data_IF_834888213400
#
_entry.id   IF_834888213400
#
_cell.length_a   1.000
_cell.length_b   1.000
_cell.length_c   1.000
_cell.angle_alpha   90.00
_cell.angle_beta   90.00
_cell.angle_gamma   90.00
#
_symmetry.space_group_name_H-M   'P 1'
#
loop_
_entity.id
_entity.type
_entity.pdbx_description
1 polymer ?
#
# COMPACT_ATOMS: atom_id res chain seq x y z
N UNK A 1 15.02 3.01 11.13
CA UNK A 1 14.13 3.89 10.07
C UNK A 1 12.39 3.81 10.99
N UNK A 2 11.71 4.89 10.55
CA UNK A 2 10.25 4.84 11.36
C UNK A 2 9.54 4.15 10.75
N UNK A 3 8.81 3.23 11.49
CA UNK A 3 7.43 2.67 10.78
C UNK A 3 6.76 2.94 9.65
N UNK A 4 6.40 2.61 8.44
CA UNK A 4 6.39 3.41 7.41
C UNK A 4 4.16 3.36 7.96
N UNK A 5 4.21 4.52 7.02
CA UNK A 5 2.99 5.21 7.12
C UNK A 5 1.86 4.53 6.12
N UNK A 6 2.39 3.76 5.13
CA UNK A 6 1.65 2.97 4.01
C UNK A 6 2.65 1.87 3.67
N UNK A 7 2.05 0.26 3.97
CA UNK A 7 2.54 -0.90 3.91
C UNK A 7 2.04 -1.03 2.31
N UNK A 8 2.25 -0.79 1.17
CA UNK A 8 1.62 -1.18 -0.48
C UNK A 8 1.99 -3.24 -0.23
N UNK A 9 0.82 -3.60 -0.25
CA UNK A 9 0.14 -4.85 -0.61
C UNK A 9 0.44 -5.04 -1.81
N UNK A 10 1.51 -6.41 -2.30
CA UNK A 10 1.76 -6.59 -3.43
C UNK A 10 -0.04 -7.54 -3.87
N UNK A 11 -0.23 -7.76 -5.51
CA UNK A 11 -0.99 -8.43 -5.51
C UNK A 11 -0.34 -9.93 -6.09
N UNK A 12 -0.98 -10.88 -6.36
CA UNK A 12 -0.60 -12.44 -7.05
C UNK A 12 -0.84 -11.99 -8.16
N UNK A 13 -0.03 -12.48 -8.65
CA UNK A 13 0.73 -12.10 -10.03
C UNK A 13 1.43 -13.64 -11.10
N UNK A 14 0.93 -13.94 -12.04
CA UNK A 14 1.03 -15.40 -12.69
C UNK A 14 2.29 -15.27 -12.91
N UNK A 15 2.79 -13.71 -13.65
CA UNK A 15 4.29 -13.56 -14.55
C UNK A 15 5.22 -12.87 -13.63
N UNK A 16 6.34 -12.85 -13.40
CA UNK A 16 7.75 -12.17 -12.90
C UNK A 16 7.53 -10.65 -13.64
N UNK A 17 7.20 -10.34 -14.51
CA UNK A 17 6.75 -9.34 -15.94
C UNK A 17 5.79 -8.38 -14.64
N UNK A 18 4.68 -9.08 -14.73
CA UNK A 18 3.58 -7.72 -13.95
C UNK A 18 4.34 -7.94 -12.53
N UNK A 19 4.82 -8.25 -11.80
CA UNK A 19 5.03 -8.57 -10.14
C UNK A 19 6.41 -7.17 -10.29
N UNK A 20 7.44 -7.26 -11.39
CA UNK A 20 8.14 -6.48 -11.59
C UNK A 20 7.55 -5.00 -11.85
N UNK A 21 6.34 -5.06 -12.91
CA UNK A 21 5.75 -3.67 -12.74
C UNK A 21 5.01 -2.89 -11.74
N UNK A 22 4.53 -4.13 -10.65
CA UNK A 22 4.39 -3.93 -9.45
C UNK A 22 5.15 -2.95 -8.80
N UNK A 23 6.00 -3.61 -8.52
CA UNK A 23 7.56 -2.92 -7.60
C UNK A 23 7.65 -1.90 -8.50
N UNK A 24 7.89 -1.53 -9.87
CA UNK A 24 8.28 -0.32 -9.90
C UNK A 24 7.43 0.86 -10.41
N UNK A 25 6.19 0.68 -10.26
CA UNK A 25 5.13 1.80 -10.31
C UNK A 25 4.95 2.13 -8.83
N UNK A 26 5.29 1.29 -7.54
CA UNK A 26 5.25 1.32 -6.22
C UNK A 26 6.68 2.50 -5.90
N UNK A 27 7.57 1.85 -6.82
CA UNK A 27 8.83 2.68 -6.39
C UNK A 27 8.78 4.24 -7.13
N UNK A 28 8.09 4.10 -7.97
CA UNK A 28 7.47 5.44 -9.02
C UNK A 28 6.83 6.42 -8.27
N UNK A 29 6.14 5.91 -7.21
CA UNK A 29 5.07 6.97 -6.22
C UNK A 29 5.73 6.80 -4.73
N UNK A 30 7.00 6.31 -4.68
CA UNK A 30 7.57 6.80 -3.39
C UNK A 30 7.20 5.54 -2.31
N UNK A 31 6.78 4.16 -2.57
CA UNK A 31 6.26 3.16 -1.67
C UNK A 31 7.30 3.42 -0.32
N UNK A 32 7.11 3.11 0.65
CA UNK A 32 8.21 2.52 2.02
C UNK A 32 8.19 1.66 1.88
N UNK A 33 7.15 0.88 1.86
CA UNK A 33 7.42 -0.93 2.27
C UNK A 33 6.30 -1.47 0.90
N UNK A 34 6.87 -2.96 0.83
CA UNK A 34 5.63 -3.35 0.42
C UNK A 34 5.45 -4.80 1.26
N UNK A 35 4.58 -4.95 1.33
CA UNK A 35 3.98 -6.60 1.88
C UNK A 35 3.53 -7.43 0.61
N UNK A 36 4.64 -8.65 1.13
CA UNK A 36 4.54 -9.40 0.07
C UNK A 36 3.30 -11.09 0.46
N UNK A 37 2.43 -11.36 0.06
CA UNK A 37 1.57 -12.22 0.41
C UNK A 37 2.13 -13.71 0.25
N UNK A 38 1.83 -14.17 1.10
CA UNK A 38 2.26 -16.08 1.48
C UNK A 38 2.19 -16.61 -0.05
N UNK A 39 1.48 -16.67 -0.80
CA UNK A 39 1.38 -16.75 -2.27
C UNK A 39 2.70 -16.79 -2.83
N UNK A 40 3.19 -15.58 -2.40
CA UNK A 40 4.10 -15.09 -3.52
C UNK A 40 5.36 -14.89 -2.91
N UNK A 41 5.37 -16.42 -2.41
CA UNK A 41 7.02 -16.12 -1.21
C UNK A 41 8.12 -17.02 -2.31
N UNK A 42 7.59 -17.32 -3.13
CA UNK A 42 8.36 -17.88 -4.16
C UNK A 42 9.42 -16.80 -4.81
N UNK A 43 9.21 -15.49 -4.90
CA UNK A 43 9.33 -14.05 -5.53
C UNK A 43 10.32 -13.44 -4.43
N UNK A 44 10.25 -13.72 -3.22
CA UNK A 44 10.33 -12.83 -2.02
C UNK A 44 12.09 -12.19 -2.03
N UNK A 45 13.07 -13.55 -2.79
CA UNK A 45 14.39 -13.38 -3.07
C UNK A 45 14.89 -12.15 -3.80
N UNK A 46 14.24 -12.17 -5.31
CA UNK A 46 14.01 -11.59 -6.11
C UNK A 46 13.38 -10.04 -5.50
N UNK A 47 12.36 -10.17 -4.89
CA UNK A 47 11.74 -8.60 -4.90
C UNK A 47 13.06 -8.10 -3.93
N UNK A 48 13.25 -8.76 -2.82
CA UNK A 48 14.12 -8.26 -1.89
C UNK A 48 15.46 -7.15 -2.69
N UNK A 49 16.12 -8.27 -3.07
CA UNK A 49 17.45 -7.97 -3.95
C UNK A 49 17.03 -6.53 -5.29
N UNK A 50 15.59 -6.70 -5.43
CA UNK A 50 15.43 -5.52 -6.60
C UNK A 50 14.94 -4.14 -5.73
N UNK A 51 14.68 -4.39 -4.54
CA UNK A 51 14.20 -3.49 -3.59
C UNK A 51 15.32 -2.04 -3.13
N UNK A 52 15.16 -0.51 -3.38
CA UNK A 52 15.80 -0.16 -2.89
C UNK A 52 15.55 0.20 -1.54
N UNK A 53 17.35 0.47 -0.83
CA UNK A 53 17.28 0.31 0.74
C UNK A 53 16.74 1.06 1.71
N UNK A 54 16.14 2.57 1.07
CA UNK A 54 14.86 3.31 1.37
C UNK A 54 13.50 2.35 1.53
N UNK A 55 13.43 1.15 1.12
CA UNK A 55 12.20 0.62 0.96
C UNK A 55 12.20 -0.51 1.25
N UNK A 56 11.08 -0.78 2.86
CA UNK A 56 10.91 -2.35 3.52
C UNK A 56 10.58 -3.38 2.83
N UNK A 57 11.01 -4.13 2.78
CA UNK A 57 9.97 -5.28 2.40
C UNK A 57 9.51 -6.34 4.32
N UNK A 58 8.48 -6.56 4.14
CA UNK A 58 7.73 -7.34 4.77
C UNK A 58 6.82 -8.27 4.05
N UNK A 59 6.72 -9.84 4.82
CA UNK A 59 6.05 -10.74 4.63
C UNK A 59 5.33 -11.49 5.40
N UNK A 60 4.42 -11.71 4.61
CA UNK A 60 2.66 -12.17 5.47
C UNK A 60 3.87 -13.55 6.19
N UNK A 61 4.19 -14.56 6.00
CA UNK A 61 4.96 -15.69 6.77
C UNK A 61 6.81 -15.58 6.32
N UNK A 62 7.45 -16.25 7.49
CA UNK A 62 8.68 -16.81 7.29
C UNK A 62 9.26 -16.93 5.77
N UNK A 63 10.36 -16.77 5.67
CA UNK A 63 10.66 -17.29 3.87
C UNK A 63 12.19 -17.93 4.60
N UNK A 64 12.19 -19.02 4.58
CA UNK A 64 13.27 -20.01 5.05
C UNK A 64 14.52 -19.94 4.24
N UNK A 65 15.43 -19.45 4.87
CA UNK A 65 17.08 -18.97 4.10
C UNK A 65 17.34 -17.78 3.80
N UNK A 66 15.88 -16.68 3.86
CA UNK A 66 15.75 -15.55 3.07
C UNK A 66 16.52 -14.37 4.41
N UNK A 67 17.24 -13.89 4.00
CA UNK A 67 18.49 -12.97 5.05
C UNK A 67 17.57 -11.29 4.86
N UNK A 68 16.66 -11.48 5.67
CA UNK A 68 15.96 -9.84 5.52
C UNK A 68 16.84 -8.81 5.83
N UNK A 69 16.77 -7.62 5.51
CA UNK A 69 17.53 -6.83 6.02
C UNK A 69 16.70 -5.79 7.46
N UNK A 70 18.20 -4.63 8.10
CA UNK A 70 17.28 -4.45 9.26
C UNK A 70 16.38 -3.82 9.89
N UNK A 71 15.43 -3.18 8.90
CA UNK A 71 14.44 -2.93 8.87
C UNK A 71 12.99 -3.75 7.73
N UNK A 72 13.40 -4.38 7.10
CA UNK A 72 12.41 -5.23 6.44
C UNK A 72 11.61 -6.61 7.97
N UNK A 73 10.86 -7.16 7.79
CA UNK A 73 10.11 -7.66 8.52
C UNK A 73 8.72 -8.79 8.38
N UNK A 74 8.71 -9.88 9.38
CA UNK A 74 7.48 -10.76 9.10
C UNK A 74 6.67 -10.43 9.75
N UNK A 75 5.06 -10.74 9.66
CA UNK A 75 4.04 -11.18 10.30
C UNK A 75 4.39 -12.55 11.31
N UNK A 76 3.79 -11.88 12.19
CA UNK A 76 4.11 -12.85 13.57
C UNK A 76 2.44 -13.34 14.06
N UNK A 77 1.87 -14.50 14.21
CA UNK A 77 1.02 -14.89 14.82
C UNK A 77 -0.57 -13.85 13.99
N UNK A 78 -0.45 -13.89 12.98
CA UNK A 78 -1.30 -13.17 12.27
C UNK A 78 -1.27 -11.87 12.93
N UNK A 79 -0.60 -11.18 13.77
CA UNK A 79 -1.43 -10.40 14.99
C UNK A 79 -0.53 -8.88 14.77
N UNK A 80 0.78 -9.72 14.38
CA UNK A 80 2.39 -8.34 14.93
C UNK A 80 3.15 -8.29 13.77
N UNK A 81 3.76 -7.27 13.11
CA UNK A 81 4.47 -7.23 12.32
C UNK A 81 5.97 -6.87 13.28
N UNK A 82 6.82 -7.56 12.72
CA UNK A 82 8.06 -7.78 13.97
C UNK A 82 9.16 -7.57 12.83
N UNK A 83 10.04 -6.37 12.61
CA UNK A 83 11.37 -6.27 12.26
C UNK A 83 12.74 -6.85 12.62
N UNK A 84 14.14 -7.03 11.29
CA UNK A 84 15.09 -7.49 12.29
C UNK A 84 15.19 -6.79 12.89
N UNK A 85 15.63 -5.19 12.83
CA UNK A 85 16.25 -4.86 14.11
C UNK A 85 15.11 -4.72 15.59
N UNK A 86 13.86 -5.07 15.57
CA UNK A 86 13.62 -5.49 16.64
C UNK A 86 12.12 -4.34 16.95
N UNK A 87 12.11 -3.64 16.01
CA UNK A 87 10.88 -2.54 15.92
C UNK A 87 9.33 -3.36 15.40
N UNK A 88 8.42 -3.11 16.09
CA UNK A 88 7.03 -3.87 16.19
C UNK A 88 5.77 -2.84 16.49
N UNK A 89 5.07 -3.68 15.23
CA UNK A 89 3.66 -2.87 15.53
C UNK A 89 2.25 -4.01 15.63
N UNK A 90 1.67 -3.60 16.17
CA UNK A 90 0.11 -4.94 16.08
C UNK A 90 -0.69 -4.09 14.90
N UNK A 91 -1.32 -5.21 14.37
CA UNK A 91 -2.55 -4.89 13.94
C UNK A 91 -3.93 -4.43 14.10
N UNK A 92 -4.64 -3.55 13.69
CA UNK A 92 -5.26 -2.64 14.67
C UNK A 92 -6.68 -3.27 14.53
N UNK A 93 -6.94 -3.17 15.33
CA UNK A 93 -8.46 -4.38 15.45
C UNK A 93 -9.83 -3.38 16.19
N UNK A 94 -9.21 -2.04 16.84
CA UNK A 94 -9.90 -0.82 17.12
C UNK A 94 -9.61 0.14 17.13
N UNK A 95 -10.69 1.59 17.03
CA UNK A 95 -10.45 2.90 16.37
C UNK A 95 -9.57 3.29 17.87
N UNK A 96 -8.38 3.31 17.94
CA UNK A 96 -7.47 4.61 18.21
C UNK A 96 -6.42 3.68 19.34
N UNK A 97 -6.20 2.46 19.05
CA UNK A 97 -5.57 1.25 19.58
C UNK A 97 -4.24 1.84 18.62
N UNK A 98 -3.68 2.53 17.94
CA UNK A 98 -2.37 3.03 17.46
C UNK A 98 -1.79 2.33 16.56
N UNK A 99 -2.29 1.25 16.29
CA UNK A 99 -1.60 -0.04 15.25
C UNK A 99 -2.06 0.05 13.82
N UNK A 100 -1.16 -0.74 12.98
CA UNK A 100 -1.34 -0.67 11.68
C UNK A 100 -2.60 -1.17 10.86
N UNK A 101 -3.06 -0.40 10.70
CA UNK A 101 -4.50 -0.80 9.79
C UNK A 101 -4.35 -1.35 9.21
N UNK A 102 -5.49 -3.32 9.08
CA UNK A 102 -5.36 -3.49 7.90
C UNK A 102 -6.20 -3.38 6.58
N UNK A 103 -5.86 -3.79 5.59
CA UNK A 103 -6.65 -3.37 4.09
C UNK A 103 -8.21 -3.36 4.43
N UNK A 104 -8.54 -3.99 4.90
CA UNK A 104 -10.02 -3.91 5.41
C UNK A 104 -10.94 -2.77 5.86
N UNK A 105 -9.53 -2.24 6.63
CA UNK A 105 -10.29 -1.09 7.28
C UNK A 105 -10.26 0.65 6.37
N UNK A 106 -9.47 0.17 5.33
CA UNK A 106 -9.15 1.63 4.06
C UNK A 106 -10.54 2.27 3.80
N UNK A 107 -11.59 1.62 3.78
CA UNK A 107 -12.69 2.21 3.70
C UNK A 107 -13.48 3.06 4.45
N UNK A 108 -12.74 2.78 5.59
CA UNK A 108 -13.27 3.54 6.81
C UNK A 108 -11.53 4.60 7.47
N UNK A 109 -11.07 4.74 6.36
CA UNK A 109 -9.70 5.42 6.60
C UNK A 109 -9.77 6.79 7.70
N UNK A 110 -11.02 7.69 7.03
CA UNK A 110 -11.18 8.58 8.35
C UNK A 110 -11.29 8.58 9.35
N UNK A 111 -12.35 7.36 9.92
CA UNK A 111 -12.36 7.33 11.25
C UNK A 111 -11.02 6.72 11.83
N UNK A 112 -10.68 5.83 11.06
CA UNK A 112 -8.95 5.34 11.42
C UNK A 112 -8.16 6.93 11.92
N UNK A 113 -8.13 7.78 10.80
CA UNK A 113 -7.36 8.82 11.06
C UNK A 113 -7.47 9.89 11.85
N UNK A 114 -8.75 9.86 12.24
CA UNK A 114 -9.41 10.42 13.53
C UNK A 114 -8.98 9.84 14.93
N UNK A 115 -9.13 8.59 15.02
CA UNK A 115 -8.76 8.36 15.90
C UNK A 115 -7.37 8.15 16.06
N UNK A 116 -6.60 8.61 15.61
CA UNK A 116 -5.31 8.76 15.32
C UNK A 116 -4.08 7.77 14.72
N UNK A 117 -4.97 6.80 13.62
CA UNK A 117 -4.01 5.50 13.32
C UNK A 117 -3.40 6.62 12.27
N UNK A 118 -1.83 6.11 11.48
CA UNK A 118 -1.15 6.93 10.91
C UNK A 118 -0.39 5.97 9.79
N UNK A 119 -0.72 4.26 10.19
CA UNK A 119 -0.35 3.01 9.30
C UNK A 119 -1.40 2.28 8.77
N UNK A 120 -1.30 1.91 7.82
CA UNK A 120 -2.12 1.25 7.20
C UNK A 120 -1.62 0.50 6.21
N UNK A 121 -2.03 -0.59 5.85
CA UNK A 121 -1.67 -1.56 4.75
C UNK A 121 -3.09 -1.23 3.42
N UNK A 122 -2.49 -1.32 2.56
CA UNK A 122 -3.55 -1.08 1.30
C UNK A 122 -2.78 -1.74 0.50
N UNK A 123 -3.61 -2.02 -0.77
CA UNK A 123 -3.14 -2.60 -2.15
C UNK A 123 -1.86 -1.73 -2.47
N UNK A 124 -1.20 -2.55 -3.10
CA UNK A 124 -0.08 -1.31 -4.23
C UNK A 124 -0.71 -0.91 -5.31
N UNK A 125 -1.90 -1.00 -5.63
CA UNK A 125 -2.56 -0.20 -7.10
C UNK A 125 -3.37 0.87 -6.45
N UNK A 126 -3.67 1.15 -5.09
CA UNK A 126 -4.08 2.30 -4.71
C UNK A 126 -3.21 3.16 -3.53
N UNK A 127 -2.00 2.59 -3.44
CA UNK A 127 -1.35 3.30 -2.74
C UNK A 127 -1.19 5.01 -2.75
N UNK A 128 -0.48 4.79 -4.10
CA UNK A 128 -0.77 6.89 -4.18
C UNK A 128 -2.04 7.31 -3.51
N UNK A 129 -2.79 7.12 -3.79
CA UNK A 129 -4.40 7.98 -3.06
C UNK A 129 -3.92 8.08 -1.65
N UNK A 130 -4.42 6.48 -1.41
CA UNK A 130 -4.18 6.28 0.22
C UNK A 130 -3.08 7.34 0.69
N UNK A 131 -1.66 7.19 0.35
CA UNK A 131 -0.35 8.11 0.78
C UNK A 131 -0.96 9.28 0.72
N UNK A 132 -1.57 10.10 -0.31
CA UNK A 132 -1.24 11.51 -0.48
C UNK A 132 -2.90 11.95 0.58
N UNK A 133 -3.67 10.94 0.86
CA UNK A 133 -4.88 10.95 1.82
C UNK A 133 -4.18 11.63 3.12
N UNK A 134 -3.12 10.74 3.33
CA UNK A 134 -2.29 10.14 4.39
C UNK A 134 -1.77 11.28 4.83
N UNK A 135 -1.06 11.92 4.00
CA UNK A 135 -0.33 13.18 3.95
C UNK A 135 -0.61 14.12 4.11
N UNK A 136 -2.22 14.94 3.67
CA UNK A 136 -3.11 15.69 3.78
C UNK A 136 -3.74 16.08 4.84
N UNK A 137 -3.74 14.19 5.33
CA UNK A 137 -4.57 15.04 6.99
C UNK A 137 -4.23 15.86 8.21
N UNK A 138 -2.80 15.39 8.41
CA UNK A 138 -2.78 16.59 9.59
C UNK A 138 -2.80 18.19 9.16
N UNK A 139 -2.85 18.59 7.65
CA UNK A 139 -2.33 19.72 7.13
C UNK A 139 -4.20 20.15 6.85
N UNK A 140 -4.64 19.49 6.20
CA UNK A 140 -5.92 19.92 5.86
C UNK A 140 -7.03 18.25 5.92
N UNK A 141 -7.42 18.42 7.14
CA UNK A 141 -8.72 16.71 7.12
C UNK A 141 -9.73 17.23 6.58
N UNK A 142 -10.33 18.39 6.47
CA UNK A 142 -11.65 18.49 5.41
C UNK A 142 -11.29 17.97 4.00
N UNK A 143 -10.48 18.90 3.64
CA UNK A 143 -10.09 18.20 2.19
C UNK A 143 -9.31 16.42 1.89
N UNK A 144 -8.65 16.26 2.95
CA UNK A 144 -8.75 14.48 3.44
C UNK A 144 -9.76 13.46 3.28
N UNK A 145 -10.67 14.27 3.97
CA UNK A 145 -12.34 13.62 3.54
C UNK A 145 -12.94 14.13 2.31
N UNK A 146 -13.10 15.22 1.77
CA UNK A 146 -13.66 15.35 0.34
C UNK A 146 -12.97 14.21 -0.70
N UNK A 147 -11.48 13.95 -0.45
CA UNK A 147 -10.84 12.97 -1.65
C UNK A 147 -11.53 11.18 -1.42
N UNK A 148 -11.79 11.66 0.11
CA UNK A 148 -12.54 9.82 0.59
C UNK A 148 -13.40 9.67 0.04
N UNK A 149 -14.36 10.88 0.41
CA UNK A 149 -15.52 10.75 -0.66
C UNK A 149 -15.95 10.20 -1.73
N UNK A 150 -14.80 10.47 -2.89
CA UNK A 150 -14.42 9.57 -3.97
C UNK A 150 -13.74 8.48 -3.71
N UNK A 151 -12.79 8.52 -3.04
CA UNK A 151 -12.40 7.47 -3.05
C UNK A 151 -13.12 5.84 -1.89
N UNK A 152 -13.53 5.77 -1.31
CA UNK A 152 -14.57 5.05 -0.35
C UNK A 152 -15.36 4.33 -1.23
N UNK A 153 -16.52 4.66 -1.69
CA UNK A 153 -16.81 4.28 -3.06
C UNK A 153 -16.38 3.24 -3.52
N UNK A 154 -14.87 3.62 -4.01
CA UNK A 154 -14.19 2.67 -5.04
C UNK A 154 -13.66 1.80 -4.84
N UNK A 155 -13.19 1.82 -3.50
CA UNK A 155 -12.81 0.75 -2.43
C UNK A 155 -13.93 -0.22 -2.11
N UNK A 156 -15.18 0.08 -2.12
CA UNK A 156 -15.94 -0.92 -1.71
C UNK A 156 -16.70 -1.82 -2.82
N UNK A 157 -16.48 -1.21 -4.22
CA UNK A 157 -16.43 -1.65 -5.24
C UNK A 157 -15.35 -2.64 -5.63
N UNK A 158 -14.09 -2.58 -5.76
CA UNK A 158 -13.26 -2.60 -6.18
C UNK A 158 -13.13 -4.53 -5.77
N UNK A 159 -13.23 -5.09 -7.73
CA UNK A 159 -12.76 -6.54 -7.59
C UNK A 159 -11.03 -6.16 -7.94
N UNK A 160 -10.33 -7.59 -7.54
CA UNK A 160 -8.87 -7.69 -7.78
C UNK A 160 -8.38 -7.75 -8.82
N UNK A 161 -9.70 -7.88 -10.35
CA UNK A 161 -9.41 -7.80 -11.55
C UNK A 161 -9.16 -5.99 -11.80
N UNK A 162 -9.85 -5.03 -11.12
CA UNK A 162 -10.06 -3.68 -10.89
C UNK A 162 -8.24 -3.40 -10.72
N UNK A 163 -8.22 -3.87 -9.54
CA UNK A 163 -6.23 -2.93 -8.94
C UNK A 163 -5.57 -4.03 -9.79
N UNK A 164 -5.49 -4.92 -10.64
CA UNK A 164 -4.14 -5.26 -11.41
C UNK A 164 -4.87 -4.32 -12.83
N UNK A 165 -5.54 -4.02 -12.97
CA UNK A 165 -5.90 -3.49 -14.24
C UNK A 165 -5.36 -1.73 -14.29
N UNK A 166 -5.25 -1.23 -12.78
CA UNK A 166 -4.72 -0.02 -12.32
C UNK A 166 -3.21 0.07 -12.81
N UNK A 167 -2.69 -1.00 -12.95
CA UNK A 167 -1.04 -1.66 -12.75
C UNK A 167 -0.48 -0.95 -15.30
N UNK A 168 -2.13 -2.08 -15.28
CA UNK A 168 -1.92 -1.68 -17.02
C UNK A 168 -2.28 -0.52 -17.17
N UNK A 169 -3.03 0.28 -16.71
CA UNK A 169 -3.37 1.79 -17.42
C UNK A 169 -2.53 2.93 -16.63
N UNK A 170 -1.78 2.62 -15.90
CA UNK A 170 -0.73 3.40 -15.84
C UNK A 170 0.46 3.47 -16.82
N UNK A 171 0.64 1.95 -17.00
CA UNK A 171 1.70 1.42 -18.40
C UNK A 171 1.03 2.01 -19.32
N UNK A 172 -0.39 1.86 -19.98
CA UNK A 172 -0.86 2.12 -21.20
C UNK A 172 -2.29 2.94 -20.97
N UNK A 173 -1.65 4.38 -20.95
CA UNK A 173 -2.92 5.52 -20.13
C UNK A 173 -4.15 5.87 -21.79
N UNK A 174 -3.51 4.94 -22.56
CA UNK A 174 -4.62 5.89 -23.67
C UNK A 174 -5.11 3.99 -24.00
N UNK A 175 -5.04 3.40 -23.54
CA UNK A 175 -6.26 2.36 -23.57
C UNK A 175 -7.70 2.09 -23.01
N UNK A 176 -8.27 1.69 -23.62
CA UNK A 176 -9.74 1.65 -22.94
C UNK A 176 -10.22 1.05 -22.00
N UNK A 177 -10.24 1.62 -20.38
CA UNK A 177 -10.15 0.81 -19.27
C UNK A 177 -11.72 0.88 -18.64
N UNK A 178 -12.04 -0.14 -17.82
CA UNK A 178 -13.86 -0.40 -16.79
C UNK A 178 -13.57 1.83 -16.43
N UNK A 179 -14.76 1.53 -16.02
CA UNK A 179 -15.21 2.97 -15.45
C UNK A 179 -14.45 3.44 -13.82
N UNK A 180 -14.61 1.96 -12.96
CA UNK A 180 -14.01 1.77 -12.08
C UNK A 180 -12.49 2.49 -12.31
N UNK A 181 -11.49 1.68 -13.05
CA UNK A 181 -10.28 2.20 -13.31
C UNK A 181 -10.04 3.55 -13.48
N UNK A 182 -10.79 4.07 -14.66
CA UNK A 182 -10.55 5.43 -15.09
C UNK A 182 -11.29 6.51 -14.40
N UNK A 183 -11.93 6.13 -12.79
CA UNK A 183 -12.28 6.73 -11.56
C UNK A 183 -11.32 6.88 -10.65
N UNK A 184 -10.62 5.71 -10.94
CA UNK A 184 -9.55 5.52 -9.84
C UNK A 184 -8.58 6.39 -10.66
N UNK A 185 -7.97 6.93 -11.66
CA UNK A 185 -7.03 7.20 -12.21
C UNK A 185 -7.44 8.57 -12.56
N UNK A 186 -8.52 9.26 -12.29
CA UNK A 186 -9.05 10.64 -12.48
C UNK A 186 -8.50 10.99 -10.69
N UNK A 187 -9.03 10.48 -10.03
CA UNK A 187 -8.84 10.68 -8.61
C UNK A 187 -7.15 10.48 -8.02
N UNK A 188 -6.35 9.49 -8.83
CA UNK A 188 -4.87 9.97 -8.43
C UNK A 188 -4.21 10.91 -9.41
N UNK A 189 -4.50 11.20 -10.51
CA UNK A 189 -3.84 12.35 -11.34
C UNK A 189 -4.29 13.71 -10.35
N UNK A 190 -5.63 13.53 -9.59
CA UNK A 190 -6.23 15.05 -9.64
C UNK A 190 -5.05 15.14 -7.83
N UNK A 191 -4.75 14.14 -7.39
CA UNK A 191 -3.73 14.00 -6.25
C UNK A 191 -2.75 13.98 -6.60
N UNK A 192 -2.34 13.76 -7.03
CA UNK A 192 -0.55 13.82 -7.93
C UNK A 192 -0.24 15.17 -8.17
N UNK A 193 -1.34 15.76 -9.15
CA UNK A 193 -0.84 16.90 -9.81
C UNK A 193 -0.95 18.20 -7.99
N UNK A 194 -1.71 17.54 -7.15
CA UNK A 194 -1.64 18.62 -6.05
C UNK A 194 -0.73 18.65 -4.99
N UNK A 195 -0.07 17.57 -5.24
CA UNK A 195 0.61 16.88 -3.32
C UNK A 195 2.16 16.07 -3.65
N UNK A 196 2.20 15.90 -5.30
CA UNK A 196 3.47 14.91 -5.39
C UNK A 196 4.66 16.34 -5.53
N UNK A 197 4.34 17.27 -6.16
CA UNK A 197 5.18 18.37 -6.72
C UNK A 197 5.86 19.40 -5.66
N UNK A 198 6.00 19.33 -4.13
CA UNK A 198 6.13 19.48 -3.12
C UNK A 198 7.29 19.11 -2.60
#
# INVERSE_FOLDING_TARGET
>A
MAFPGIISRLHPVSSPAELAQQRLQGEQYRAEAFWLPASMHSHASEILAALPDSCSLFLEQEAAGLALRSHDGTLHNNTQLITVNGQTITLATTLGDGGLVPESGLCKMADWLDAGHRHFICSAAVQPVARAILNIWPLDPYLARHFLMTFTPLLEHATEADYLAVFAARANPANPHSDWVQAYMKLEKKLHRAYLDH
#
